data_IF_359712952683
#
_entry.id   IF_359712952683
#
_cell.length_a   1.000
_cell.length_b   1.000
_cell.length_c   1.000
_cell.angle_alpha   90.00
_cell.angle_beta   90.00
_cell.angle_gamma   90.00
#
_symmetry.space_group_name_H-M   'P 1'
#
loop_
_entity.id
_entity.type
_entity.pdbx_description
1 polymer ?
#
# COMPACT_ATOMS: atom_id res chain seq x y z
N UNK A 1 -8.68 17.79 5.89
CA UNK A 1 -6.99 18.86 6.24
C UNK A 1 -6.30 18.87 5.37
N UNK A 2 -6.43 20.12 4.54
CA UNK A 2 -5.39 20.12 3.15
C UNK A 2 -3.99 19.88 4.30
N UNK A 3 -3.41 18.89 4.16
CA UNK A 3 -1.75 18.74 4.35
C UNK A 3 -0.83 19.35 3.77
N UNK A 4 -0.85 20.95 3.99
CA UNK A 4 0.40 21.55 3.72
C UNK A 4 1.73 21.41 4.27
N UNK A 5 2.43 20.99 3.59
CA UNK A 5 3.74 20.54 3.96
C UNK A 5 4.74 21.34 3.53
N UNK A 6 4.90 22.26 4.09
CA UNK A 6 6.19 23.42 4.65
C UNK A 6 7.56 22.65 4.03
N UNK A 7 8.01 23.23 3.17
CA UNK A 7 8.97 22.88 2.56
C UNK A 7 10.32 23.95 2.65
N UNK A 8 10.04 24.40 3.85
CA UNK A 8 10.76 25.92 3.75
C UNK A 8 12.61 25.43 4.16
N UNK A 9 12.98 24.61 4.60
CA UNK A 9 14.35 23.68 4.52
C UNK A 9 15.36 23.67 3.52
N UNK A 10 15.03 23.55 2.43
CA UNK A 10 15.98 23.15 1.08
C UNK A 10 15.17 24.10 -0.01
N UNK A 11 15.73 25.31 -0.47
CA UNK A 11 15.43 26.10 -1.01
C UNK A 11 14.96 25.78 -2.93
N UNK A 12 14.97 24.27 -2.87
CA UNK A 12 15.32 23.12 -4.60
C UNK A 12 14.90 22.16 -3.89
N UNK A 13 14.08 21.81 -3.03
CA UNK A 13 13.38 20.38 -3.19
C UNK A 13 11.86 20.32 -2.42
N UNK A 14 11.07 19.75 -3.38
CA UNK A 14 9.55 19.53 -3.15
C UNK A 14 9.35 17.90 -3.02
N UNK A 15 8.86 18.01 -1.66
CA UNK A 15 8.22 16.47 -1.22
C UNK A 15 7.18 15.92 -2.71
N UNK A 16 7.47 14.59 -2.45
CA UNK A 16 7.09 14.21 -3.92
C UNK A 16 5.35 14.65 -4.31
N UNK A 17 4.68 14.19 -2.69
CA UNK A 17 2.70 14.73 -2.58
C UNK A 17 2.75 16.41 -3.16
N UNK A 18 3.64 17.44 -2.40
CA UNK A 18 3.73 18.15 -2.75
C UNK A 18 4.06 18.99 -3.98
N UNK A 19 4.33 17.74 -4.88
CA UNK A 19 4.81 18.10 -6.21
C UNK A 19 4.09 18.22 -7.55
N UNK A 20 2.96 17.16 -7.52
CA UNK A 20 1.92 17.67 -8.49
C UNK A 20 1.10 18.83 -7.93
N UNK A 21 1.17 19.85 -9.23
CA UNK A 21 0.81 21.37 -9.23
C UNK A 21 1.26 22.27 -8.60
N UNK A 22 2.50 22.20 -8.63
CA UNK A 22 3.56 23.01 -8.02
C UNK A 22 4.14 23.96 -9.22
N UNK A 23 3.72 25.40 -9.21
CA UNK A 23 4.04 26.04 -9.58
C UNK A 23 5.69 26.57 -9.35
N UNK A 24 6.44 26.72 -10.52
CA UNK A 24 7.49 27.22 -10.16
C UNK A 24 8.09 28.26 -11.49
N UNK A 25 8.22 29.39 -10.65
CA UNK A 25 8.94 30.80 -11.59
C UNK A 25 10.33 30.23 -11.62
N UNK A 26 10.96 30.86 -13.24
CA UNK A 26 12.44 30.87 -13.99
C UNK A 26 12.34 32.31 -14.01
N UNK A 27 13.50 32.60 -13.84
CA UNK A 27 13.70 34.05 -14.46
C UNK A 27 14.65 34.21 -15.23
N UNK A 28 14.34 35.36 -16.83
CA UNK A 28 14.72 35.18 -17.58
C UNK A 28 16.31 35.17 -17.45
N UNK A 29 16.65 33.79 -18.94
CA UNK A 29 18.06 34.09 -19.34
C UNK A 29 18.65 32.81 -18.32
N UNK A 30 17.54 32.31 -17.52
CA UNK A 30 18.89 31.42 -16.57
C UNK A 30 17.84 29.98 -16.66
N UNK A 31 18.97 29.34 -15.97
CA UNK A 31 18.74 27.75 -15.15
C UNK A 31 18.83 28.01 -13.81
N UNK A 32 17.00 26.91 -13.90
CA UNK A 32 16.42 26.45 -12.36
C UNK A 32 16.70 24.73 -12.15
N UNK A 33 17.38 24.07 -11.29
CA UNK A 33 17.33 22.67 -10.98
C UNK A 33 15.98 22.70 -9.94
N UNK A 34 15.47 21.88 -9.88
CA UNK A 34 14.43 21.15 -8.83
C UNK A 34 14.80 19.99 -8.57
N UNK A 35 15.06 19.42 -7.35
CA UNK A 35 15.36 18.27 -6.71
C UNK A 35 13.99 17.55 -5.70
N UNK A 36 13.94 16.13 -5.90
CA UNK A 36 12.92 15.54 -5.65
C UNK A 36 13.34 14.11 -4.88
N UNK A 37 13.63 14.50 -3.81
CA UNK A 37 13.96 13.19 -2.91
C UNK A 37 12.82 11.94 -2.83
N UNK A 38 13.25 11.30 -3.19
CA UNK A 38 12.12 10.09 -3.15
C UNK A 38 12.40 9.76 -1.41
N UNK A 39 10.86 9.63 -0.93
CA UNK A 39 10.58 9.16 0.22
C UNK A 39 10.53 7.58 0.82
N UNK A 40 10.47 6.77 -0.24
CA UNK A 40 10.84 4.86 -0.53
C UNK A 40 10.94 4.72 -1.82
N UNK A 41 11.20 3.73 -1.73
CA UNK A 41 11.72 2.67 -3.24
C UNK A 41 10.36 2.71 -3.91
N UNK A 42 10.47 2.47 -5.05
CA UNK A 42 9.08 2.95 -6.31
C UNK A 42 9.82 3.33 -7.56
N UNK A 43 9.00 3.94 -7.68
CA UNK A 43 8.66 4.56 -9.59
C UNK A 43 8.43 5.84 -9.81
N UNK A 44 8.78 6.54 -10.24
CA UNK A 44 7.51 8.11 -10.44
C UNK A 44 7.27 7.97 -11.68
N UNK A 45 6.29 8.03 -12.45
CA UNK A 45 5.91 9.32 -13.83
C UNK A 45 5.68 10.14 -13.56
N UNK A 46 5.74 10.67 -15.13
CA UNK A 46 5.35 12.16 -15.22
C UNK A 46 5.24 12.40 -16.58
N UNK A 47 4.02 13.40 -17.10
CA UNK A 47 3.93 13.56 -17.90
C UNK A 47 4.17 14.87 -18.59
N UNK A 48 4.88 15.23 -19.11
CA UNK A 48 6.11 16.47 -19.74
C UNK A 48 5.07 17.24 -20.67
N UNK A 49 4.39 16.82 -21.49
CA UNK A 49 3.39 17.57 -22.25
C UNK A 49 2.54 18.13 -21.39
N UNK A 50 2.48 18.03 -20.27
CA UNK A 50 1.58 18.79 -19.30
C UNK A 50 2.04 19.69 -18.09
N UNK A 51 2.87 19.57 -18.55
CA UNK A 51 4.14 20.71 -17.73
C UNK A 51 3.61 22.31 -18.48
N UNK A 52 2.81 23.05 -18.16
CA UNK A 52 2.31 24.31 -18.48
C UNK A 52 3.47 25.49 -18.72
N UNK A 53 3.80 25.59 -19.91
CA UNK A 53 5.37 26.81 -20.15
C UNK A 53 5.30 26.68 -21.56
N UNK A 54 5.34 27.42 -22.56
CA UNK A 54 5.11 27.80 -23.99
C UNK A 54 6.40 27.40 -24.71
N UNK A 55 7.45 27.48 -24.02
CA UNK A 55 8.98 27.78 -24.16
C UNK A 55 9.96 26.30 -23.74
N UNK A 56 9.77 25.40 -23.75
CA UNK A 56 10.56 24.55 -22.92
C UNK A 56 11.42 24.03 -24.00
N UNK A 57 12.41 24.60 -24.14
CA UNK A 57 13.76 23.68 -24.93
C UNK A 57 14.51 22.86 -24.38
N UNK A 58 14.38 21.77 -24.79
CA UNK A 58 15.69 20.81 -25.30
C UNK A 58 16.06 19.56 -24.39
N UNK A 59 16.32 19.79 -23.30
CA UNK A 59 16.55 18.86 -21.89
C UNK A 59 16.10 19.18 -21.11
N UNK A 60 15.08 17.91 -20.73
CA UNK A 60 13.73 17.96 -19.57
C UNK A 60 13.98 17.40 -17.98
N UNK A 61 14.52 16.56 -17.89
CA UNK A 61 15.02 15.88 -17.01
C UNK A 61 16.06 15.54 -16.77
N UNK A 62 16.53 14.99 -15.80
CA UNK A 62 17.67 13.74 -15.35
C UNK A 62 17.58 12.98 -13.99
N UNK A 63 17.64 11.68 -14.00
CA UNK A 63 17.46 10.88 -12.75
C UNK A 63 18.83 10.63 -12.17
N UNK A 64 18.81 10.98 -11.10
CA UNK A 64 19.92 11.14 -10.62
C UNK A 64 19.85 9.37 -9.30
N UNK A 65 19.93 7.96 -9.71
CA UNK A 65 19.16 7.11 -8.79
C UNK A 65 21.07 6.71 -8.43
N UNK A 66 21.44 6.86 -7.27
CA UNK A 66 22.23 6.36 -6.55
C UNK A 66 23.78 6.23 -7.37
N UNK A 67 24.69 7.46 -8.10
CA UNK A 67 25.17 6.99 -8.94
C UNK A 67 25.15 6.84 -10.29
N UNK A 68 23.97 6.33 -10.73
CA UNK A 68 23.78 6.26 -12.12
C UNK A 68 23.20 7.66 -12.69
N UNK A 69 23.76 8.64 -13.65
CA UNK A 69 22.74 9.43 -13.95
C UNK A 69 22.09 9.08 -15.38
N UNK A 70 20.67 8.64 -15.07
CA UNK A 70 19.72 8.72 -16.44
C UNK A 70 19.37 9.37 -17.17
N UNK A 71 19.67 10.14 -18.03
CA UNK A 71 19.59 11.20 -18.76
C UNK A 71 18.61 10.67 -20.16
N UNK A 72 17.31 11.21 -19.70
CA UNK A 72 15.99 10.57 -20.66
C UNK A 72 16.13 11.97 -21.72
N UNK A 73 16.28 12.17 -22.81
CA UNK A 73 16.00 12.84 -24.14
C UNK A 73 14.58 12.93 -24.34
N UNK A 74 13.46 13.36 -23.75
CA UNK A 74 12.02 13.33 -23.51
C UNK A 74 11.83 13.82 -25.32
N UNK A 75 11.38 12.63 -26.04
CA UNK A 75 10.63 12.82 -27.18
C UNK A 75 9.00 12.91 -26.82
N UNK A 76 8.54 13.60 -27.33
CA UNK A 76 6.70 13.89 -26.93
C UNK A 76 5.95 12.54 -26.05
N UNK A 77 5.72 12.15 -24.73
CA UNK A 77 5.47 11.04 -24.08
C UNK A 77 5.44 11.51 -22.65
N UNK A 78 4.67 10.49 -21.90
CA UNK A 78 4.72 10.15 -20.43
C UNK A 78 5.98 9.20 -20.14
N UNK A 79 6.45 9.45 -19.17
CA UNK A 79 7.81 9.06 -18.75
C UNK A 79 7.52 8.53 -17.70
N UNK A 80 8.34 7.16 -17.04
CA UNK A 80 8.39 6.75 -16.35
C UNK A 80 10.09 6.16 -15.76
N UNK A 81 9.88 6.77 -14.29
CA UNK A 81 11.76 6.39 -13.71
C UNK A 81 11.89 4.81 -13.81
N UNK A 82 13.23 4.36 -14.10
CA UNK A 82 13.28 2.99 -13.45
C UNK A 82 13.10 2.83 -11.66
N UNK A 83 13.11 1.61 -11.21
CA UNK A 83 12.82 1.41 -10.21
C UNK A 83 13.89 2.63 -8.81
N UNK A 84 13.67 3.51 -8.43
CA UNK A 84 14.31 4.24 -7.51
C UNK A 84 14.08 3.61 -6.04
N UNK A 85 15.54 4.02 -4.98
CA UNK A 85 15.64 3.43 -4.15
C UNK A 85 14.93 4.65 -2.90
N UNK A 86 14.87 4.29 -1.88
CA UNK A 86 14.68 5.93 -0.98
C UNK A 86 15.29 6.57 -0.90
N UNK A 87 15.54 7.51 -0.57
CA UNK A 87 17.04 9.10 -0.71
C UNK A 87 17.30 9.15 -2.14
N UNK A 88 17.17 8.30 -3.11
CA UNK A 88 17.77 8.92 -4.70
C UNK A 88 16.71 9.83 -5.11
N UNK A 89 17.40 11.03 -5.60
CA UNK A 89 16.79 12.58 -6.38
C UNK A 89 16.76 12.05 -7.40
N UNK A 90 15.67 12.83 -8.03
CA UNK A 90 15.23 13.22 -9.08
C UNK A 90 15.29 14.77 -9.54
N UNK A 91 16.34 14.89 -10.62
CA UNK A 91 16.42 16.44 -11.07
C UNK A 91 15.81 16.78 -12.21
N UNK A 92 15.15 17.63 -11.79
CA UNK A 92 14.28 18.68 -13.44
C UNK A 92 15.24 19.50 -13.31
N UNK A 93 15.64 19.47 -14.54
CA UNK A 93 16.66 20.75 -15.30
C UNK A 93 15.62 21.83 -16.02
N UNK A 94 15.53 22.88 -15.85
CA UNK A 94 14.44 23.66 -16.83
C UNK A 94 15.70 25.28 -16.64
N UNK A 95 15.72 25.80 -18.21
CA UNK A 95 16.04 26.39 -18.98
C UNK A 95 15.09 27.66 -19.55
N UNK A 96 15.50 28.72 -18.83
CA UNK A 96 14.72 29.61 -20.14
C UNK A 96 16.13 31.21 -20.52
N UNK A 97 15.59 30.83 -21.49
CA UNK A 97 16.66 31.53 -22.68
C UNK A 97 15.71 32.86 -23.40
N UNK A 98 14.56 32.80 -22.85
CA UNK A 98 13.82 34.04 -23.06
C UNK A 98 14.38 35.22 -22.54
N UNK A 99 13.94 36.72 -22.72
CA UNK A 99 14.28 37.73 -21.78
C UNK A 99 13.20 38.11 -20.63
N UNK A 100 12.22 36.73 -20.69
CA UNK A 100 10.80 37.00 -19.80
C UNK A 100 11.12 35.88 -18.86
N UNK A 101 10.60 36.00 -17.47
CA UNK A 101 10.50 34.98 -17.14
C UNK A 101 9.33 34.11 -17.25
N UNK A 102 9.01 32.58 -17.06
CA UNK A 102 8.65 31.52 -17.69
C UNK A 102 7.79 30.94 -15.89
N UNK A 103 6.69 30.89 -16.16
CA UNK A 103 6.27 29.95 -15.09
C UNK A 103 5.90 28.27 -15.55
N UNK A 104 6.50 27.64 -14.89
CA UNK A 104 6.51 25.91 -15.33
C UNK A 104 5.45 25.28 -14.14
N UNK A 105 4.36 24.68 -14.67
CA UNK A 105 3.52 23.76 -13.54
C UNK A 105 3.68 22.43 -13.81
N UNK A 106 4.16 21.82 -12.61
CA UNK A 106 3.95 20.19 -12.53
C UNK A 106 3.11 19.81 -12.57
N UNK A 107 2.41 19.03 -13.30
CA UNK A 107 1.10 18.13 -13.68
C UNK A 107 1.09 16.99 -13.62
N UNK A 108 0.82 16.27 -13.49
CA UNK A 108 0.58 14.59 -13.60
C UNK A 108 2.15 13.77 -13.01
N UNK A 109 2.46 14.80 -12.07
CA UNK A 109 3.73 13.51 -11.53
C UNK A 109 2.92 12.73 -10.35
N UNK A 110 3.60 11.37 -10.21
CA UNK A 110 2.96 10.50 -9.79
C UNK A 110 4.01 9.47 -9.27
N UNK A 111 4.17 9.25 -7.77
CA UNK A 111 5.12 8.45 -7.16
C UNK A 111 4.43 6.45 -7.06
N UNK A 112 5.07 6.04 -7.16
CA UNK A 112 4.39 4.58 -7.09
C UNK A 112 5.46 3.61 -6.04
N UNK A 113 4.88 3.36 -4.81
CA UNK A 113 5.73 2.74 -4.21
C UNK A 113 5.03 1.51 -3.28
N UNK A 114 5.52 0.54 -2.68
CA UNK A 114 4.66 -0.39 -2.15
C UNK A 114 5.00 0.04 -0.60
N UNK A 115 5.19 1.36 -0.44
CA UNK A 115 5.26 1.53 1.26
C UNK A 115 3.91 1.86 1.65
N UNK A 116 3.47 1.62 2.51
CA UNK A 116 2.21 1.80 3.03
C UNK A 116 2.12 3.10 4.06
N UNK A 117 3.74 3.33 4.28
CA UNK A 117 3.44 5.05 4.70
C UNK A 117 4.81 5.34 4.95
N UNK A 118 5.30 6.55 5.21
CA UNK A 118 6.62 7.56 4.99
C UNK A 118 6.22 8.46 6.28
N UNK A 119 6.97 8.55 7.17
CA UNK A 119 7.65 9.65 8.64
C UNK A 119 8.86 10.18 7.82
N UNK A 120 8.68 11.89 7.97
CA UNK A 120 9.53 12.34 8.21
C UNK A 120 10.21 13.20 9.28
N UNK A 121 11.30 12.12 9.27
CA UNK A 121 12.10 12.94 11.17
C UNK A 121 13.62 13.55 11.14
N UNK A 122 12.89 14.66 11.49
CA UNK A 122 14.10 16.30 11.42
C UNK A 122 14.94 15.68 12.41
N UNK A 123 16.30 15.55 12.30
CA UNK A 123 17.23 15.88 13.54
C UNK A 123 17.86 17.46 13.33
N UNK A 124 18.33 18.13 14.24
CA UNK A 124 19.00 19.22 14.51
C UNK A 124 19.75 18.75 15.41
N UNK A 125 21.49 19.31 14.81
CA UNK A 125 22.23 19.28 15.48
C UNK A 125 22.92 21.08 16.07
N UNK A 126 23.15 21.48 17.04
CA UNK A 126 22.94 22.50 17.52
C UNK A 126 24.39 22.58 18.18
N UNK A 127 25.57 23.59 17.79
CA UNK A 127 26.99 23.91 18.54
C UNK A 127 26.46 24.71 19.62
N UNK A 128 27.89 24.62 20.65
CA UNK A 128 27.59 25.47 21.52
C UNK A 128 27.60 26.66 21.86
N UNK A 129 28.01 27.38 19.65
CA UNK A 129 27.88 28.83 19.59
C UNK A 129 27.06 28.73 18.84
N UNK A 130 26.07 28.34 18.98
CA UNK A 130 24.69 28.69 18.61
C UNK A 130 24.46 28.19 16.68
N UNK A 131 25.46 27.80 16.33
CA UNK A 131 24.88 27.69 14.67
C UNK A 131 24.09 25.96 15.09
N UNK A 132 23.42 25.50 13.90
CA UNK A 132 22.65 24.54 13.94
C UNK A 132 22.30 24.52 12.58
N UNK A 133 22.41 22.32 12.30
CA UNK A 133 22.25 21.93 11.13
C UNK A 133 20.83 21.33 11.45
N UNK A 134 20.37 20.79 10.25
CA UNK A 134 19.65 20.72 10.41
C UNK A 134 19.28 18.82 9.01
N UNK A 135 18.55 18.10 9.61
CA UNK A 135 18.49 16.91 8.56
C UNK A 135 17.61 15.98 8.37
N UNK A 136 16.58 15.78 7.42
CA UNK A 136 15.28 15.00 7.40
C UNK A 136 15.87 13.37 7.46
N UNK A 137 14.89 12.78 8.26
CA UNK A 137 15.55 11.05 8.03
C UNK A 137 14.19 10.76 7.47
N UNK A 138 13.93 10.23 6.42
CA UNK A 138 12.26 9.37 5.97
C UNK A 138 12.84 8.04 6.63
N UNK A 139 11.74 7.34 7.02
CA UNK A 139 11.33 6.02 7.74
C UNK A 139 10.25 5.72 7.05
N UNK A 140 10.94 4.36 6.47
CA UNK A 140 9.60 3.78 5.43
C UNK A 140 9.07 2.46 5.84
N UNK A 141 7.57 2.66 6.03
CA UNK A 141 6.73 1.26 6.28
C UNK A 141 6.24 0.50 5.14
N UNK A 142 6.34 -0.71 4.63
CA UNK A 142 6.36 -1.20 3.50
C UNK A 142 4.92 -2.01 3.75
N UNK A 143 4.23 -2.04 2.57
CA UNK A 143 2.50 -2.78 2.36
C UNK A 143 3.08 -3.76 2.83
N UNK A 144 2.53 -4.76 3.05
CA UNK A 144 2.10 -5.81 2.96
C UNK A 144 1.37 -6.82 1.76
N UNK A 145 2.43 -7.60 0.99
CA UNK A 145 1.62 -8.29 -0.47
C UNK A 145 0.66 -8.99 0.10
N UNK A 146 -0.08 -9.66 -1.04
CA UNK A 146 -0.52 -10.72 -0.65
C UNK A 146 -0.36 -11.73 -0.85
N UNK A 147 0.93 -12.13 -1.53
CA UNK A 147 1.96 -13.26 -0.98
C UNK A 147 2.54 -13.49 0.27
N UNK A 148 2.84 -12.52 0.77
CA UNK A 148 2.77 -12.44 2.57
C UNK A 148 1.99 -13.27 3.46
N UNK A 149 0.92 -13.10 2.63
CA UNK A 149 -0.07 -13.38 3.43
C UNK A 149 -0.38 -14.91 3.80
N UNK A 150 -0.82 -15.52 4.62
CA UNK A 150 -0.56 -17.33 5.06
C UNK A 150 -1.66 -17.12 5.86
N UNK A 151 -2.09 -18.86 5.37
CA UNK A 151 -3.46 -19.52 5.82
C UNK A 151 -3.75 -20.30 6.94
N UNK A 152 -4.74 -20.44 7.75
CA UNK A 152 -5.31 -21.33 8.33
C UNK A 152 -4.67 -22.67 8.30
N UNK A 153 -4.09 -23.52 9.03
CA UNK A 153 -3.77 -24.91 8.57
C UNK A 153 -4.86 -25.55 9.18
N UNK A 154 -4.95 -27.06 8.28
CA UNK A 154 -5.74 -28.02 8.47
C UNK A 154 -5.86 -27.80 9.86
N UNK A 155 -7.43 -28.11 10.40
CA UNK A 155 -7.57 -28.78 11.30
C UNK A 155 -8.54 -29.60 11.87
N UNK A 156 -8.06 -30.56 12.45
CA UNK A 156 -9.02 -31.93 13.21
C UNK A 156 -9.88 -31.46 14.67
N UNK A 157 -11.00 -31.45 14.54
CA UNK A 157 -12.13 -30.81 15.44
C UNK A 157 -12.25 -32.69 16.08
N UNK A 158 -11.71 -32.80 17.29
CA UNK A 158 -12.47 -34.37 18.08
C UNK A 158 -13.60 -33.99 18.61
N UNK A 159 -14.35 -32.73 18.94
CA UNK A 159 -15.14 -32.49 19.31
C UNK A 159 -17.07 -32.48 18.87
N UNK A 160 -18.04 -32.82 19.38
CA UNK A 160 -18.69 -33.08 18.64
C UNK A 160 -19.36 -31.20 18.44
N UNK A 161 -19.37 -30.35 19.39
CA UNK A 161 -19.94 -29.24 19.38
C UNK A 161 -18.41 -27.89 19.11
N UNK A 162 -17.54 -28.40 18.50
CA UNK A 162 -16.46 -28.06 18.51
C UNK A 162 -17.20 -26.93 17.16
N UNK A 163 -16.57 -25.58 17.70
CA UNK A 163 -16.60 -24.29 16.69
C UNK A 163 -15.57 -24.55 15.66
N UNK A 164 -16.56 -24.62 14.00
CA UNK A 164 -16.31 -24.12 12.43
C UNK A 164 -15.75 -23.16 12.87
N UNK A 165 -16.14 -21.84 13.29
CA UNK A 165 -16.47 -20.51 12.93
C UNK A 165 -14.76 -20.36 12.76
N UNK A 166 -14.19 -19.33 11.81
CA UNK A 166 -12.51 -19.10 11.67
C UNK A 166 -12.53 -18.24 12.99
N UNK A 167 -13.24 -17.61 13.80
CA UNK A 167 -12.89 -17.17 14.99
C UNK A 167 -12.00 -18.42 16.14
N UNK A 168 -12.63 -19.73 15.35
CA UNK A 168 -12.19 -20.73 16.55
C UNK A 168 -11.21 -21.60 15.71
N UNK A 169 -11.08 -21.56 14.14
CA UNK A 169 -10.34 -22.54 13.57
C UNK A 169 -9.03 -21.85 12.70
N UNK A 170 -9.16 -20.25 12.69
CA UNK A 170 -8.01 -19.16 12.20
C UNK A 170 -8.65 -18.62 10.80
N UNK A 171 -8.52 -17.30 11.09
CA UNK A 171 -8.18 -16.26 9.81
C UNK A 171 -6.73 -16.30 9.27
N UNK A 172 -6.84 -15.99 7.92
CA UNK A 172 -5.33 -15.75 7.59
C UNK A 172 -4.92 -14.58 8.07
N UNK A 173 -3.51 -14.65 7.94
CA UNK A 173 -2.61 -13.47 9.08
C UNK A 173 -1.26 -13.57 8.10
N UNK A 174 -0.70 -12.10 8.83
CA UNK A 174 0.76 -11.93 8.23
C UNK A 174 1.49 -12.28 9.59
N UNK A 175 2.64 -12.30 9.28
CA UNK A 175 3.67 -12.91 9.89
C UNK A 175 4.97 -11.82 9.91
N UNK A 176 5.33 -11.22 10.73
CA UNK A 176 6.40 -10.02 10.86
C UNK A 176 7.60 -10.59 11.25
N UNK A 177 7.94 -11.29 11.59
CA UNK A 177 9.16 -11.87 11.57
C UNK A 177 9.82 -12.57 11.15
N UNK A 178 8.74 -13.47 10.58
CA UNK A 178 9.03 -14.81 9.83
C UNK A 178 8.65 -16.47 10.33
N UNK A 179 8.45 -16.20 11.72
CA UNK A 179 8.95 -17.00 12.63
C UNK A 179 7.63 -17.56 12.90
N UNK A 180 6.86 -18.38 12.42
CA UNK A 180 6.08 -19.33 12.41
C UNK A 180 6.06 -20.27 14.11
N UNK A 181 6.42 -20.15 14.50
CA UNK A 181 6.40 -20.80 16.17
C UNK A 181 6.02 -19.85 16.78
N UNK A 182 6.14 -18.66 16.95
CA UNK A 182 5.64 -17.80 17.65
C UNK A 182 4.37 -17.13 17.27
N UNK A 183 3.46 -16.30 17.78
CA UNK A 183 2.24 -15.67 17.39
C UNK A 183 1.48 -14.27 17.93
N UNK A 184 2.74 -13.57 18.58
CA UNK A 184 2.42 -12.46 19.17
C UNK A 184 2.69 -11.53 18.32
N UNK A 185 3.14 -11.53 17.12
CA UNK A 185 3.32 -10.52 16.18
C UNK A 185 2.69 -11.13 14.68
N UNK A 186 1.78 -11.79 14.68
CA UNK A 186 0.93 -11.84 13.91
C UNK A 186 -0.27 -11.44 13.75
N UNK A 187 -0.81 -10.76 13.06
CA UNK A 187 -1.78 -9.63 12.15
C UNK A 187 -2.84 -10.82 11.89
N UNK A 188 -3.97 -10.90 11.81
CA UNK A 188 -4.91 -10.93 11.51
C UNK A 188 -5.25 -10.46 9.96
N UNK A 189 -5.72 -11.22 9.23
CA UNK A 189 -6.25 -10.36 8.03
C UNK A 189 -7.63 -10.51 7.83
N UNK A 190 -9.15 -10.04 8.60
CA UNK A 190 -10.06 -10.41 9.02
C UNK A 190 -10.98 -9.30 8.10
N UNK A 191 -12.36 -9.47 8.23
CA UNK A 191 -13.21 -8.21 7.92
C UNK A 191 -12.38 -6.69 8.06
N UNK A 192 -11.81 -6.54 9.17
CA UNK A 192 -11.36 -4.79 9.43
C UNK A 192 -10.12 -4.51 8.60
N UNK A 193 -9.37 -5.11 8.16
CA UNK A 193 -7.67 -5.03 7.53
C UNK A 193 -8.55 -3.78 6.14
N UNK A 194 -8.14 -2.66 6.58
CA UNK A 194 -8.22 -1.94 5.22
C UNK A 194 -7.19 -2.10 4.17
N UNK A 195 -6.10 -3.06 4.43
CA UNK A 195 -5.27 -3.50 2.55
C UNK A 195 -5.99 -4.75 2.04
N UNK A 196 -6.84 -5.92 2.36
CA UNK A 196 -7.24 -6.47 2.01
C UNK A 196 -8.53 -7.02 1.79
N UNK A 197 -9.60 -7.24 0.62
CA UNK A 197 -11.03 -7.66 1.03
C UNK A 197 -10.73 -9.41 1.43
N UNK A 198 -11.46 -9.80 2.27
CA UNK A 198 -11.19 -11.15 2.69
C UNK A 198 -12.84 -12.00 2.92
N UNK A 199 -13.13 -12.60 1.91
CA UNK A 199 -13.99 -13.65 2.34
C UNK A 199 -13.76 -15.31 1.94
N UNK A 200 -14.81 -15.65 2.52
CA UNK A 200 -15.06 -17.55 2.73
C UNK A 200 -16.11 -18.07 2.27
N UNK A 201 -15.85 -19.08 2.12
CA UNK A 201 -17.29 -20.19 2.12
C UNK A 201 -16.66 -21.67 2.56
N UNK A 202 -17.66 -21.96 3.11
CA UNK A 202 -17.55 -23.34 3.52
C UNK A 202 -18.21 -24.07 2.61
N UNK A 203 -17.94 -25.34 2.04
CA UNK A 203 -18.44 -26.77 1.72
C UNK A 203 -18.37 -27.71 2.61
N UNK A 204 -19.04 -28.83 2.70
CA UNK A 204 -19.36 -30.28 3.57
C UNK A 204 -19.17 -31.35 2.37
N UNK A 205 -17.65 -31.97 2.51
CA UNK A 205 -17.69 -33.12 1.90
C UNK A 205 -17.08 -34.20 2.91
N UNK A 206 -18.03 -35.32 2.06
CA UNK A 206 -17.66 -36.33 3.13
C UNK A 206 -16.85 -37.18 1.83
N UNK A 207 -15.99 -37.60 2.54
CA UNK A 207 -14.79 -39.10 2.03
C UNK A 207 -15.05 -40.29 2.88
N UNK A 208 -14.45 -41.39 2.36
CA UNK A 208 -14.00 -42.59 3.03
C UNK A 208 -15.24 -42.53 4.83
N UNK A 209 -16.69 -41.90 4.60
CA UNK A 209 -16.87 -42.08 5.84
C UNK A 209 -16.82 -40.95 7.28
N UNK A 210 -16.14 -40.14 6.51
CA UNK A 210 -15.62 -38.95 7.43
C UNK A 210 -16.41 -37.54 6.64
N UNK A 211 -16.77 -36.71 7.49
CA UNK A 211 -16.83 -35.32 7.37
C UNK A 211 -15.70 -34.07 7.34
N UNK A 212 -15.39 -33.45 6.27
CA UNK A 212 -14.85 -32.61 6.07
C UNK A 212 -14.98 -31.07 5.56
N UNK A 213 -15.36 -30.17 6.62
CA UNK A 213 -15.54 -28.69 5.88
C UNK A 213 -14.38 -28.19 4.92
N UNK A 214 -14.54 -28.22 3.85
CA UNK A 214 -13.83 -27.56 3.19
C UNK A 214 -14.20 -25.91 3.08
N UNK A 215 -13.01 -25.52 3.63
CA UNK A 215 -13.25 -23.84 3.59
C UNK A 215 -12.20 -23.10 3.03
N UNK A 216 -13.09 -22.38 1.55
CA UNK A 216 -12.30 -21.55 0.60
C UNK A 216 -12.42 -20.42 1.43
N UNK A 217 -11.01 -19.65 1.32
CA UNK A 217 -10.76 -18.62 1.32
C UNK A 217 -10.08 -17.84 0.45
N UNK A 218 -10.41 -16.48 0.18
CA UNK A 218 -10.74 -15.74 -0.81
C UNK A 218 -9.93 -14.41 -0.15
N UNK A 219 -8.94 -14.39 -0.82
CA UNK A 219 -8.31 -12.60 -0.40
C UNK A 219 -8.02 -11.80 -1.47
N UNK A 220 -8.15 -10.57 -2.00
CA UNK A 220 -7.96 -9.76 -2.74
C UNK A 220 -7.61 -8.72 -2.08
N UNK A 221 -6.60 -7.95 -2.99
CA UNK A 221 -5.81 -6.56 -2.91
C UNK A 221 -6.54 -5.46 -3.22
N UNK A 222 -7.49 -4.19 -3.49
CA UNK A 222 -8.46 -3.98 -4.24
C UNK A 222 -7.59 -2.84 -4.66
N UNK A 223 -6.20 -2.57 -4.73
CA UNK A 223 -5.77 -1.59 -5.17
C UNK A 223 -4.64 -2.16 -6.64
N UNK A 224 -4.31 -3.73 -6.55
CA UNK A 224 -3.66 -4.51 -7.40
C UNK A 224 -4.30 -5.16 -8.04
N UNK A 225 -5.42 -5.36 -7.75
CA UNK A 225 -6.76 -6.43 -8.13
C UNK A 225 -6.22 -7.63 -8.80
N UNK A 226 -5.05 -8.12 -7.83
CA UNK A 226 -4.56 -9.36 -7.40
C UNK A 226 -5.92 -10.04 -6.21
N UNK A 227 -6.15 -11.11 -6.79
CA UNK A 227 -6.77 -12.29 -5.70
C UNK A 227 -6.12 -13.99 -5.74
N UNK A 228 -5.83 -14.33 -4.06
CA UNK A 228 -5.50 -15.27 -4.26
C UNK A 228 -6.70 -16.17 -3.29
N UNK A 229 -7.00 -16.98 -3.53
CA UNK A 229 -6.96 -18.64 -3.27
C UNK A 229 -7.10 -19.87 -2.44
N UNK A 230 -7.36 -19.76 -1.20
CA UNK A 230 -6.83 -21.06 -0.73
C UNK A 230 -7.74 -22.45 -0.18
N UNK A 231 -7.70 -23.56 0.07
CA UNK A 231 -8.40 -24.43 0.71
C UNK A 231 -7.81 -24.75 2.36
N UNK A 232 -8.73 -24.81 3.63
CA UNK A 232 -8.63 -24.99 4.65
C UNK A 232 -9.42 -26.42 4.59
N UNK A 233 -8.90 -27.41 5.16
CA UNK A 233 -9.57 -28.72 5.77
C UNK A 233 -9.95 -28.80 6.78
N UNK A 234 -11.43 -28.78 7.14
CA UNK A 234 -11.48 -29.14 8.82
C UNK A 234 -12.30 -30.29 9.01
N UNK A 235 -11.31 -30.90 9.37
CA UNK A 235 -12.16 -32.36 9.72
C UNK A 235 -12.75 -32.73 10.79
N UNK A 236 -14.15 -32.82 10.78
CA UNK A 236 -15.03 -33.22 11.88
C UNK A 236 -15.22 -34.38 12.45
N UNK A 237 -15.41 -34.43 13.73
CA UNK A 237 -15.99 -35.41 14.63
C UNK A 237 -17.13 -36.58 14.16
N UNK A 238 -18.22 -35.90 13.70
CA UNK A 238 -18.99 -36.15 12.96
C UNK A 238 -19.76 -35.48 11.82
N UNK A 239 -20.75 -36.20 10.73
CA UNK A 239 -21.55 -35.54 9.78
C UNK A 239 -22.34 -34.63 10.58
N UNK A 240 -22.34 -33.10 10.44
CA UNK A 240 -23.79 -32.66 10.92
C UNK A 240 -25.10 -33.36 10.26
N UNK A 241 -25.92 -33.95 10.95
CA UNK A 241 -26.91 -34.84 10.46
C UNK A 241 -27.82 -33.45 9.62
N UNK A 242 -27.18 -33.83 8.00
CA UNK A 242 -28.39 -32.77 7.75
C UNK A 242 -30.11 -32.96 8.29
N UNK A 243 -30.37 -31.97 8.58
CA UNK A 243 -31.89 -32.07 9.15
C UNK A 243 -32.90 -32.33 7.99
N UNK A 244 -33.59 -33.52 7.69
CA UNK A 244 -34.42 -33.98 7.32
C UNK A 244 -35.78 -33.14 8.30
N UNK A 245 -36.32 -32.18 7.97
CA UNK A 245 -37.33 -31.36 8.83
C UNK A 245 -38.06 -32.29 9.22
N UNK A 246 -38.09 -32.09 10.70
CA UNK A 246 -39.57 -32.84 11.31
C UNK A 246 -40.07 -31.73 11.82
N UNK A 247 -41.74 -32.65 11.63
CA UNK A 247 -42.60 -30.90 12.33
C UNK A 247 -42.33 -31.20 13.64
N UNK A 248 -41.80 -30.36 14.57
CA UNK A 248 -42.15 -29.81 15.47
C UNK A 248 -41.53 -30.32 16.56
N UNK A 249 -40.46 -30.03 17.09
CA UNK A 249 -39.77 -29.86 18.01
C UNK A 249 -38.31 -28.87 18.47
N UNK A 250 -38.38 -27.64 19.45
CA UNK A 250 -37.43 -26.92 19.84
C UNK A 250 -36.01 -27.43 19.89
N UNK A 251 -34.94 -27.66 19.41
CA UNK A 251 -33.69 -27.82 19.47
C UNK A 251 -32.81 -26.38 18.85
N UNK A 252 -31.94 -25.81 19.33
CA UNK A 252 -31.52 -24.47 18.85
C UNK A 252 -30.18 -25.21 17.45
N UNK A 253 -30.45 -24.88 16.27
CA UNK A 253 -29.99 -25.33 15.56
C UNK A 253 -28.19 -24.65 15.27
N UNK A 254 -27.62 -25.28 15.19
CA UNK A 254 -26.07 -24.69 14.63
C UNK A 254 -26.14 -24.72 13.80
N UNK A 255 -26.50 -23.16 12.98
CA UNK A 255 -26.13 -23.14 11.53
C UNK A 255 -25.05 -23.10 11.05
N UNK A 256 -24.89 -23.45 9.80
CA UNK A 256 -23.50 -23.79 8.98
C UNK A 256 -23.22 -21.78 8.68
N UNK A 257 -22.60 -21.08 9.26
CA UNK A 257 -22.47 -19.58 9.03
C UNK A 257 -22.16 -19.54 7.77
N UNK A 258 -22.94 -19.07 6.74
CA UNK A 258 -22.62 -18.67 5.46
C UNK A 258 -22.49 -17.72 5.43
N UNK A 259 -21.33 -16.86 4.51
CA UNK A 259 -20.70 -15.22 4.73
C UNK A 259 -21.58 -14.09 4.81
N UNK A 260 -21.23 -13.68 5.89
CA UNK A 260 -21.37 -12.26 6.03
C UNK A 260 -21.80 -11.34 5.27
N UNK A 261 -23.12 -11.13 4.30
CA UNK A 261 -23.14 -10.47 3.05
C UNK A 261 -23.36 -8.40 3.75
N UNK A 262 -22.57 -8.11 2.91
CA UNK A 262 -22.65 -6.48 2.98
C UNK A 262 -23.70 -6.07 3.99
N UNK A 263 -23.21 -6.02 5.33
CA UNK A 263 -23.55 -4.44 6.01
C UNK A 263 -22.66 -3.22 5.98
N UNK A 264 -23.75 -2.36 4.44
CA UNK A 264 -22.92 -0.85 4.96
C UNK A 264 -22.99 -0.25 6.76
N UNK A 265 -21.80 -0.31 6.66
CA UNK A 265 -21.67 0.97 8.08
C UNK A 265 -20.96 2.25 7.66
N UNK A 266 -22.21 3.35 7.54
CA UNK A 266 -21.86 4.29 7.49
C UNK A 266 -20.41 4.73 8.39
N UNK A 267 -19.18 5.09 7.01
CA UNK A 267 -18.39 5.65 8.46
C UNK A 267 -18.61 7.01 8.90
N UNK A 268 -18.52 6.51 10.02
CA UNK A 268 -18.46 7.81 11.53
C UNK A 268 -17.14 8.45 11.11
N UNK A 269 -17.09 10.03 10.77
CA UNK A 269 -15.95 10.35 10.54
C UNK A 269 -16.03 10.67 12.36
N UNK A 270 -14.19 10.05 12.27
CA UNK A 270 -13.96 10.65 13.94
C UNK A 270 -12.60 11.00 13.25
N UNK A 271 -12.40 12.43 13.40
CA UNK A 271 -10.90 13.28 13.20
C UNK A 271 -10.14 12.72 13.64
N UNK A 272 -8.93 12.89 13.05
CA UNK A 272 -7.53 13.35 13.35
C UNK A 272 -6.32 13.16 12.61
#
# INVERSE_FOLDING_TARGET
GDGGVDVTGAPNAILVEGANSALVSIDAESEVQFNIVLPADGFISLDYENFGGSNLLKEVFSINAAGAVKVQKAAKAKVFSPALRRGDVLTLNFSNTATVPMQVQLNCLRFYTNAAGVWERRWTATTALGNSITFPQFITVQKASIADVLFPEDVVLSDFQACTDPACTGYPFLDRDGDLTTAADRTSVDNNTCDFTVTWSDELVQQSGQCILQRQWTISDPVSNNVLSVLQSIQLARCPEQEAAPHGASGLPMAIPQAESDQQMVAQKDNF
#
